data_IF_899438072824
#
_entry.id   IF_899438072824
#
_cell.length_a   1.000
_cell.length_b   1.000
_cell.length_c   1.000
_cell.angle_alpha   90.00
_cell.angle_beta   90.00
_cell.angle_gamma   90.00
#
_symmetry.space_group_name_H-M   'P 1'
#
loop_
_entity.id
_entity.type
_entity.pdbx_description
1 polymer ?
#
# COMPACT_ATOMS: atom_id res chain seq x y z
N UNK A 1 -9.69 29.06 26.28
CA UNK A 1 -9.97 27.87 26.10
C UNK A 1 -10.12 27.92 24.72
N UNK A 2 -11.56 28.42 23.99
CA UNK A 2 -12.06 28.61 22.67
C UNK A 2 -10.76 28.89 21.96
N UNK A 3 -10.23 29.80 22.21
CA UNK A 3 -9.13 30.59 21.31
C UNK A 3 -7.58 29.52 21.32
N UNK A 4 -7.62 28.41 22.29
CA UNK A 4 -6.53 27.62 22.23
C UNK A 4 -6.87 26.37 21.50
N UNK A 5 -8.28 26.39 21.69
CA UNK A 5 -8.96 24.86 20.26
C UNK A 5 -8.65 25.63 18.93
N UNK A 6 -9.16 26.71 18.68
CA UNK A 6 -9.12 26.72 17.59
C UNK A 6 -7.54 27.00 17.00
N UNK A 7 -6.66 27.39 17.76
CA UNK A 7 -5.37 27.66 16.91
C UNK A 7 -4.87 26.13 16.89
N UNK A 8 -5.51 25.07 17.78
CA UNK A 8 -4.81 23.58 17.69
C UNK A 8 -5.19 23.15 16.57
N UNK A 9 -6.50 23.54 15.89
CA UNK A 9 -7.43 23.06 14.46
C UNK A 9 -6.63 23.61 13.26
N UNK A 10 -5.52 24.85 13.68
CA UNK A 10 -4.42 25.03 12.22
C UNK A 10 -3.20 24.29 12.36
N UNK A 11 -3.13 24.20 13.40
CA UNK A 11 -1.49 22.65 13.70
C UNK A 11 -2.05 21.41 13.06
N UNK A 12 -3.24 21.14 13.40
CA UNK A 12 -4.01 20.12 13.06
C UNK A 12 -3.97 19.39 11.15
N UNK A 13 -4.76 20.91 10.97
CA UNK A 13 -4.88 21.22 9.48
C UNK A 13 -3.44 21.03 8.32
N UNK A 14 -2.98 21.77 9.08
CA UNK A 14 -1.64 21.90 8.42
C UNK A 14 -0.16 20.87 8.35
N UNK A 15 -0.17 20.22 9.56
CA UNK A 15 0.02 18.60 9.42
C UNK A 15 -0.11 17.88 8.92
N UNK A 16 -1.98 17.82 8.49
CA UNK A 16 -2.51 16.52 7.96
C UNK A 16 -2.46 16.91 5.82
N UNK A 17 -2.58 18.19 5.97
CA UNK A 17 -1.93 18.89 4.52
C UNK A 17 -0.52 18.37 4.44
N UNK A 18 0.14 18.55 4.89
CA UNK A 18 1.73 18.64 4.57
C UNK A 18 1.71 16.69 4.44
N UNK A 19 1.26 16.37 5.77
CA UNK A 19 1.10 14.54 5.46
C UNK A 19 1.02 13.74 4.26
N UNK A 20 -0.77 14.40 3.72
CA UNK A 20 -1.53 14.67 2.43
C UNK A 20 -0.09 14.83 1.41
N UNK A 21 -0.02 15.62 1.44
CA UNK A 21 0.98 16.62 -0.16
C UNK A 21 2.23 15.50 0.52
N UNK A 22 3.03 15.25 1.45
CA UNK A 22 4.24 14.47 1.09
C UNK A 22 3.81 12.85 0.33
N UNK A 23 2.65 12.49 0.77
CA UNK A 23 2.21 11.23 0.80
C UNK A 23 1.91 11.26 -0.57
N UNK A 24 1.63 11.73 -1.41
CA UNK A 24 0.92 11.57 -2.73
C UNK A 24 2.26 12.23 -3.59
N UNK A 25 3.35 13.00 -3.18
CA UNK A 25 4.84 13.19 -3.76
C UNK A 25 5.54 12.23 -3.71
N UNK A 26 5.64 11.72 -2.68
CA UNK A 26 6.66 10.80 -1.96
C UNK A 26 6.03 9.19 -2.65
N UNK A 27 5.24 8.59 -2.59
CA UNK A 27 4.53 7.60 -2.31
C UNK A 27 3.90 7.36 -3.72
N UNK A 28 5.16 6.75 -4.68
CA UNK A 28 5.18 6.47 -5.97
C UNK A 28 3.64 5.14 -6.64
N UNK A 29 2.83 5.84 -6.61
CA UNK A 29 2.00 4.84 -6.99
C UNK A 29 2.38 4.07 -8.16
N UNK A 30 3.00 3.06 -8.05
CA UNK A 30 2.68 2.21 -9.24
C UNK A 30 1.53 2.10 -9.61
N UNK A 31 1.55 2.75 -11.08
CA UNK A 31 1.23 2.37 -12.12
C UNK A 31 0.89 1.23 -12.56
N UNK A 32 -0.18 0.43 -11.34
CA UNK A 32 -0.71 -0.76 -12.18
C UNK A 32 -1.40 -0.79 -13.64
N UNK A 33 -0.55 -1.40 -14.86
CA UNK A 33 -0.51 -0.92 -16.13
C UNK A 33 -2.15 -0.81 -16.22
N UNK A 34 -1.51 0.51 -17.56
CA UNK A 34 -3.54 0.79 -18.36
C UNK A 34 -4.09 0.11 -18.12
N UNK A 35 -5.29 0.61 -17.30
CA UNK A 35 -6.58 0.25 -17.07
C UNK A 35 -6.97 -0.64 -18.52
N UNK A 36 -7.48 -2.06 -18.06
CA UNK A 36 -7.87 -3.29 -19.33
C UNK A 36 -9.05 -2.13 -20.02
N UNK A 37 -8.79 -2.07 -21.38
CA UNK A 37 -10.42 -1.32 -21.63
C UNK A 37 -11.28 -2.23 -22.10
N UNK A 38 -11.43 -3.71 -21.36
CA UNK A 38 -12.21 -4.34 -20.93
C UNK A 38 -12.38 -5.07 -19.57
N UNK A 39 -13.42 -4.84 -19.20
CA UNK A 39 -13.75 -5.57 -18.22
C UNK A 39 -14.93 -5.93 -18.35
N UNK A 40 -14.94 -7.67 -18.15
CA UNK A 40 -15.97 -8.20 -19.01
C UNK A 40 -16.56 -8.34 -20.17
N UNK A 41 -15.70 -7.19 -21.28
CA UNK A 41 -15.80 -7.41 -22.70
C UNK A 41 -17.13 -6.33 -22.93
N UNK A 42 -17.70 -5.98 -22.13
CA UNK A 42 -18.27 -4.15 -22.31
C UNK A 42 -17.41 -2.73 -22.65
N UNK A 43 -17.68 -2.12 -23.21
CA UNK A 43 -16.78 -0.90 -23.25
C UNK A 43 -17.42 0.09 -22.03
N UNK A 44 -16.27 1.01 -21.30
CA UNK A 44 -16.65 1.98 -20.56
C UNK A 44 -17.35 2.90 -21.40
N UNK A 45 -18.09 3.72 -20.77
CA UNK A 45 -18.39 5.51 -21.90
C UNK A 45 -17.16 5.85 -21.53
N UNK A 46 -16.97 6.86 -22.93
CA UNK A 46 -15.59 7.00 -22.90
C UNK A 46 -15.53 8.76 -21.95
N UNK A 47 -16.67 8.91 -21.68
CA UNK A 47 -16.76 9.82 -20.30
C UNK A 47 -16.55 9.68 -18.94
N UNK A 48 -16.37 8.67 -18.55
CA UNK A 48 -16.06 7.51 -17.39
C UNK A 48 -14.75 7.55 -17.11
N UNK A 49 -14.29 6.85 -18.92
CA UNK A 49 -12.78 6.43 -19.30
C UNK A 49 -11.80 7.87 -19.30
N UNK A 50 -12.24 9.21 -19.61
CA UNK A 50 -11.93 10.00 -19.79
C UNK A 50 -11.44 11.02 -18.02
N UNK A 51 -12.31 10.85 -16.97
CA UNK A 51 -12.52 11.11 -15.94
C UNK A 51 -11.35 10.20 -15.25
N UNK A 52 -11.61 9.06 -14.95
CA UNK A 52 -10.64 8.28 -14.32
C UNK A 52 -9.03 8.04 -15.26
N UNK A 53 -8.97 8.41 -16.33
CA UNK A 53 -7.88 8.60 -16.93
C UNK A 53 -7.18 9.93 -16.32
N UNK A 54 -7.67 10.98 -16.65
CA UNK A 54 -7.45 12.47 -15.86
C UNK A 54 -6.91 12.23 -14.29
N UNK A 55 -7.90 11.51 -13.38
CA UNK A 55 -7.87 11.22 -12.00
C UNK A 55 -6.19 10.25 -11.72
N UNK A 56 -5.76 9.51 -12.81
CA UNK A 56 -4.95 8.47 -13.22
C UNK A 56 -3.58 9.41 -13.38
N UNK A 57 -3.71 10.71 -14.04
CA UNK A 57 -2.58 11.34 -14.91
C UNK A 57 -1.40 11.36 -13.34
N UNK A 58 -0.44 10.86 -13.55
CA UNK A 58 0.59 11.44 -12.74
C UNK A 58 0.34 12.92 -12.05
N UNK A 59 0.33 13.90 -13.46
CA UNK A 59 0.65 15.36 -13.16
C UNK A 59 -0.22 15.85 -12.30
N UNK A 60 -1.33 15.54 -12.44
CA UNK A 60 -2.61 15.63 -11.38
C UNK A 60 -2.95 15.30 -10.65
N UNK A 61 -2.06 14.22 -9.57
CA UNK A 61 -1.34 13.46 -8.64
C UNK A 61 -0.61 14.30 -8.04
N UNK A 62 0.45 15.01 -8.56
CA UNK A 62 1.54 15.59 -7.99
C UNK A 62 1.11 17.52 -7.81
N UNK A 63 0.20 18.15 -9.00
CA UNK A 63 -0.70 18.97 -8.62
C UNK A 63 -1.06 18.71 -7.46
N UNK A 64 -1.93 18.13 -7.35
CA UNK A 64 -2.80 18.14 -6.01
C UNK A 64 -1.87 17.76 -4.78
N UNK A 65 -0.87 16.78 -4.70
CA UNK A 65 -0.09 16.94 -3.69
C UNK A 65 0.67 18.38 -3.53
N UNK A 66 1.01 18.74 -4.40
CA UNK A 66 1.61 20.80 -4.39
C UNK A 66 0.69 21.28 -3.59
N UNK A 67 -0.68 21.61 -4.32
CA UNK A 67 -1.63 22.17 -3.62
C UNK A 67 -1.82 21.95 -2.62
N UNK A 68 -2.11 20.77 -1.87
CA UNK A 68 -2.46 20.58 -0.73
C UNK A 68 -0.94 21.19 0.57
N UNK A 69 -0.10 20.66 -0.08
CA UNK A 69 1.77 21.27 0.95
C UNK A 69 1.87 22.80 1.00
N UNK A 70 1.43 23.16 -0.40
CA UNK A 70 1.38 24.84 -0.66
C UNK A 70 0.45 25.61 0.41
N UNK A 71 -0.51 24.75 0.87
CA UNK A 71 -2.13 25.35 1.64
C UNK A 71 -1.60 25.11 2.67
N UNK A 72 -0.97 23.85 3.16
CA UNK A 72 -0.30 23.29 4.33
C UNK A 72 0.64 24.24 4.99
N UNK A 73 1.71 24.92 4.51
CA UNK A 73 2.83 25.68 4.26
C UNK A 73 2.20 27.20 4.84
N UNK A 74 1.24 27.41 3.68
CA UNK A 74 0.38 28.73 4.04
C UNK A 74 -0.20 28.50 5.76
N UNK A 75 -1.37 28.17 6.15
CA UNK A 75 -1.87 27.44 6.96
C UNK A 75 -0.65 28.10 8.52
N UNK A 76 0.68 27.62 8.12
CA UNK A 76 1.73 27.47 9.07
C UNK A 76 2.06 28.96 9.50
N UNK A 77 2.21 29.75 8.52
CA UNK A 77 3.36 31.08 7.84
C UNK A 77 2.37 32.05 8.20
N UNK A 78 1.26 31.75 7.77
CA UNK A 78 -0.46 32.74 7.74
C UNK A 78 -1.30 32.65 8.15
N UNK A 79 -1.50 33.75 9.02
CA UNK A 79 -3.32 34.03 9.94
C UNK A 79 -4.15 34.40 8.90
N UNK A 80 -3.86 35.01 7.41
CA UNK A 80 -4.98 35.16 6.81
C UNK A 80 -6.09 34.45 6.24
N UNK A 81 -7.08 35.02 6.84
CA UNK A 81 -8.61 34.51 6.31
C UNK A 81 -8.73 33.92 5.21
N UNK A 82 -8.17 34.48 3.64
CA UNK A 82 -8.25 33.83 2.39
C UNK A 82 -8.10 32.25 2.80
N UNK A 83 -6.61 32.21 3.15
CA UNK A 83 -6.03 30.76 3.28
C UNK A 83 -6.82 29.85 3.92
N UNK A 84 -7.62 30.60 5.20
CA UNK A 84 -8.08 29.79 5.72
C UNK A 84 -10.00 29.25 5.11
N UNK A 85 -10.54 30.35 4.57
CA UNK A 85 -11.29 30.07 3.67
C UNK A 85 -11.32 28.81 2.40
N UNK A 86 -9.50 28.36 1.75
CA UNK A 86 -9.34 27.97 0.50
C UNK A 86 -9.50 26.27 1.33
N UNK A 87 -8.83 26.42 2.60
CA UNK A 87 -9.01 25.48 3.06
C UNK A 87 -10.14 24.58 3.50
N UNK A 88 -11.00 25.34 3.91
CA UNK A 88 -12.73 24.95 4.62
C UNK A 88 -13.11 24.43 3.14
N UNK A 89 -13.04 25.34 2.18
CA UNK A 89 -13.29 24.97 0.67
C UNK A 89 -12.91 23.79 0.46
N UNK A 90 -11.73 23.27 0.27
CA UNK A 90 -10.67 22.13 -0.29
C UNK A 90 -11.72 21.25 0.88
N UNK A 91 -11.49 21.20 2.07
CA UNK A 91 -12.21 20.64 3.65
C UNK A 91 -13.54 19.49 2.39
N UNK A 92 -14.30 20.79 2.68
CA UNK A 92 -15.36 20.42 2.14
C UNK A 92 -15.80 19.88 0.98
N UNK A 93 -15.16 20.71 0.25
CA UNK A 93 -15.22 19.70 -1.45
C UNK A 93 -14.56 17.93 -1.07
N UNK A 94 -13.52 18.10 -0.35
CA UNK A 94 -13.16 16.74 -0.24
C UNK A 94 -14.35 15.62 0.39
N UNK A 95 -15.08 15.77 1.27
CA UNK A 95 -16.02 15.82 2.19
C UNK A 95 -17.05 15.64 1.21
N UNK A 96 -17.41 15.98 0.23
CA UNK A 96 -18.79 16.29 -0.83
C UNK A 96 -18.35 14.74 -1.76
N UNK A 97 -16.95 14.80 -1.96
CA UNK A 97 -16.29 13.88 -2.90
C UNK A 97 -16.27 12.47 -2.57
N UNK A 98 -15.90 12.44 -1.18
CA UNK A 98 -16.00 10.72 -0.50
C UNK A 98 -17.21 10.42 -0.10
N UNK A 99 -18.41 11.71 0.21
CA UNK A 99 -19.78 11.47 0.10
C UNK A 99 -20.34 10.47 -0.85
N UNK A 100 -20.10 11.30 -1.79
CA UNK A 100 -20.48 10.42 -3.60
C UNK A 100 -20.16 9.33 -4.01
N UNK A 101 -18.61 9.66 -3.75
CA UNK A 101 -18.34 7.95 -3.54
C UNK A 101 -18.32 6.85 -3.39
N UNK A 102 -18.78 6.74 -2.06
CA UNK A 102 -19.62 6.16 -1.06
C UNK A 102 -20.92 5.99 -1.43
N UNK A 103 -21.53 6.67 -1.75
CA UNK A 103 -22.77 6.53 -2.69
C UNK A 103 -22.57 5.86 -4.22
N UNK A 104 -22.07 6.35 -5.11
CA UNK A 104 -21.86 6.02 -6.54
C UNK A 104 -20.77 4.54 -6.32
N UNK A 105 -19.58 4.86 -5.83
CA UNK A 105 -18.69 3.58 -6.25
C UNK A 105 -17.69 3.27 -4.73
N UNK A 106 -18.59 2.81 -4.30
CA UNK A 106 -17.77 1.97 -2.68
C UNK A 106 -16.60 1.30 -2.46
N UNK A 107 -16.70 0.66 -3.70
CA UNK A 107 -15.60 0.29 -4.32
C UNK A 107 -13.86 0.96 -4.39
N UNK A 108 -14.10 2.32 -4.71
CA UNK A 108 -13.39 3.01 -5.36
C UNK A 108 -12.45 3.69 -4.22
N UNK A 109 -11.54 3.66 -3.86
CA UNK A 109 -10.35 4.87 -2.71
C UNK A 109 -10.54 5.46 -2.47
N UNK A 110 -10.89 6.73 -1.78
CA UNK A 110 -11.23 8.05 -1.83
C UNK A 110 -9.93 9.26 -2.07
N UNK A 111 -8.70 8.26 -2.21
CA UNK A 111 -7.26 9.07 -2.93
C UNK A 111 -6.90 10.31 -2.16
N UNK A 112 -7.32 10.39 -1.08
CA UNK A 112 -7.15 11.54 -0.01
C UNK A 112 -5.85 11.54 0.55
N UNK A 113 -5.03 10.57 0.36
CA UNK A 113 -3.53 10.08 0.57
C UNK A 113 -2.75 9.54 -0.60
N UNK A 114 -3.64 9.66 -1.78
CA UNK A 114 -2.69 9.28 -3.01
C UNK A 114 -2.60 7.64 -3.21
N UNK A 115 -1.77 6.58 -3.34
CA UNK A 115 -1.77 5.45 -3.59
C UNK A 115 -2.47 4.71 -2.63
N UNK A 116 -1.95 5.04 -1.55
CA UNK A 116 -1.94 5.05 -0.05
C UNK A 116 -3.81 4.65 0.39
N UNK A 117 -4.48 5.36 0.09
CA UNK A 117 -5.64 4.90 0.46
C UNK A 117 -6.65 4.26 -0.89
N UNK A 118 -6.31 3.59 -1.11
CA UNK A 118 -6.61 2.54 -2.34
C UNK A 118 -7.60 1.45 -2.15
N UNK A 119 -8.09 1.60 -0.73
CA UNK A 119 -9.14 0.60 -0.37
C UNK A 119 -10.48 1.60 -0.25
N UNK A 120 -11.66 0.69 0.01
CA UNK A 120 -12.77 0.70 -0.03
C UNK A 120 -13.10 2.04 0.44
N UNK A 121 -14.13 3.18 0.03
CA UNK A 121 -14.68 4.09 0.96
C UNK A 121 -15.66 3.52 2.02
N UNK A 122 -15.31 3.21 3.12
CA UNK A 122 -16.13 2.98 4.17
C UNK A 122 -16.86 4.08 4.77
N UNK A 123 -17.79 4.11 6.05
CA UNK A 123 -18.28 5.36 6.45
C UNK A 123 -17.40 5.74 7.48
N UNK A 124 -16.41 5.76 8.22
CA UNK A 124 -14.92 5.81 8.87
C UNK A 124 -14.38 6.95 8.14
N UNK A 125 -14.56 6.84 6.72
CA UNK A 125 -13.96 8.14 5.42
C UNK A 125 -14.67 8.83 5.05
N UNK A 126 -16.06 9.08 5.75
CA UNK A 126 -16.65 10.00 5.66
C UNK A 126 -16.66 10.67 6.79
N UNK A 127 -16.82 10.28 8.49
CA UNK A 127 -16.87 10.74 8.96
C UNK A 127 -15.46 11.64 9.30
N UNK A 128 -14.08 10.71 9.00
CA UNK A 128 -13.00 11.24 9.05
C UNK A 128 -12.98 13.03 8.08
N UNK A 129 -13.43 13.01 7.23
CA UNK A 129 -13.83 13.68 6.01
C UNK A 129 -14.73 15.36 6.93
N UNK A 130 -15.76 15.06 7.54
CA UNK A 130 -16.62 15.49 8.29
C UNK A 130 -15.92 15.82 9.43
N UNK A 131 -15.02 15.00 10.03
CA UNK A 131 -14.31 16.04 11.12
C UNK A 131 -13.41 16.87 10.46
N UNK A 132 -12.86 17.07 9.40
CA UNK A 132 -11.70 17.80 8.59
C UNK A 132 -12.24 19.21 8.41
N UNK A 133 -13.04 18.61 8.33
CA UNK A 133 -14.12 19.66 7.69
C UNK A 133 -14.76 20.74 9.02
N UNK A 134 -14.93 19.98 9.94
CA UNK A 134 -15.59 20.63 11.20
C UNK A 134 -14.07 21.63 12.04
N UNK A 135 -12.81 20.76 11.86
CA UNK A 135 -11.82 21.33 12.03
C UNK A 135 -11.57 22.76 11.51
N UNK A 136 -11.47 23.02 10.09
CA UNK A 136 -11.17 23.74 8.80
C UNK A 136 -12.21 24.91 9.55
N UNK A 137 -13.90 24.96 9.40
CA UNK A 137 -14.39 25.43 10.10
C UNK A 137 -14.04 26.46 11.27
N UNK A 138 -13.95 25.34 12.32
CA UNK A 138 -13.40 25.79 13.70
C UNK A 138 -12.31 26.79 13.71
N UNK A 139 -11.51 26.54 12.37
CA UNK A 139 -9.99 27.22 12.70
C UNK A 139 -10.12 28.90 11.56
N UNK A 140 -11.33 29.18 11.18
CA UNK A 140 -11.54 30.44 10.69
C UNK A 140 -11.78 31.24 12.25
N UNK A 141 -11.81 31.26 13.07
CA UNK A 141 -11.53 31.79 13.87
C UNK A 141 -10.36 32.21 14.62
N UNK A 142 -9.56 31.21 14.39
CA UNK A 142 -8.27 31.32 15.29
C UNK A 142 -7.42 32.38 14.91
N UNK A 143 -6.66 33.27 16.10
CA UNK A 143 -6.44 34.65 15.48
C UNK A 143 -4.71 34.74 15.18
N UNK A 144 -4.23 33.37 15.43
CA UNK A 144 -2.77 33.00 15.41
C UNK A 144 -2.28 32.18 14.10
N UNK A 145 -1.44 31.67 13.50
CA UNK A 145 -0.38 31.61 12.71
C UNK A 145 -0.04 30.14 12.96
N UNK A 146 -0.24 28.68 12.53
CA UNK A 146 0.76 27.87 12.93
C UNK A 146 1.70 27.39 13.96
N UNK A 147 2.82 28.63 13.17
CA UNK A 147 4.47 28.73 13.64
C UNK A 147 4.36 29.13 14.88
N UNK A 148 3.32 30.68 15.10
CA UNK A 148 3.28 31.20 16.15
C UNK A 148 2.60 30.20 17.48
N UNK A 149 1.74 29.79 16.88
CA UNK A 149 1.46 28.51 18.22
C UNK A 149 2.32 27.34 18.91
N UNK A 150 3.05 27.08 17.77
CA UNK A 150 3.88 25.87 17.41
C UNK A 150 4.93 26.32 18.82
N UNK A 151 5.21 27.84 18.62
CA UNK A 151 6.33 28.72 19.38
C UNK A 151 6.11 28.66 20.75
N UNK A 152 5.04 29.14 21.11
CA UNK A 152 4.23 29.24 22.48
C UNK A 152 3.35 28.09 22.70
N UNK A 153 3.75 27.49 22.58
CA UNK A 153 3.13 25.76 23.12
C UNK A 153 2.89 25.43 24.60
N UNK A 154 1.91 26.05 25.17
CA UNK A 154 1.14 25.66 26.30
C UNK A 154 1.10 23.93 26.16
N UNK A 155 1.62 23.62 27.34
CA UNK A 155 1.54 22.08 27.09
C UNK A 155 -0.24 21.58 27.01
N UNK A 156 -1.20 22.04 27.86
CA UNK A 156 -2.51 22.02 26.87
C UNK A 156 -2.51 21.38 25.54
N UNK A 157 -2.40 22.54 24.83
CA UNK A 157 -2.57 22.78 23.24
C UNK A 157 -1.27 21.60 22.73
N UNK A 158 -0.17 20.86 23.51
CA UNK A 158 0.16 20.08 22.67
C UNK A 158 -0.21 18.72 23.25
N UNK A 159 -1.20 18.81 24.20
CA UNK A 159 -2.01 17.27 24.64
C UNK A 159 -3.22 17.33 23.90
N UNK A 160 -3.99 18.05 23.43
CA UNK A 160 -5.22 17.87 22.56
C UNK A 160 -4.60 17.93 20.81
N UNK A 161 -3.23 18.51 20.75
CA UNK A 161 -3.01 17.87 19.47
C UNK A 161 -2.72 17.08 19.24
N UNK A 162 -2.01 16.30 19.88
CA UNK A 162 -1.34 14.81 20.24
C UNK A 162 -2.84 13.80 20.65
N UNK A 163 -3.56 14.26 21.14
CA UNK A 163 -5.14 13.56 21.68
C UNK A 163 -5.79 13.80 20.27
N UNK A 164 -5.95 14.63 19.82
CA UNK A 164 -6.66 14.99 18.09
C UNK A 164 -5.67 13.65 17.18
N UNK A 165 -4.34 13.74 17.01
CA UNK A 165 -3.41 13.25 16.10
C UNK A 165 -3.50 11.49 16.31
N UNK A 166 -4.16 10.71 17.60
CA UNK A 166 -4.04 9.65 18.03
C UNK A 166 -5.32 9.31 17.82
N UNK A 167 -6.45 10.23 17.90
CA UNK A 167 -8.26 9.40 17.46
C UNK A 167 -7.92 9.68 15.86
N UNK A 168 -7.32 10.88 15.39
CA UNK A 168 -6.79 10.40 13.47
C UNK A 168 -6.38 9.32 13.25
N UNK A 169 -4.84 8.94 13.73
CA UNK A 169 -4.72 7.58 14.10
C UNK A 169 -5.05 6.27 14.00
N UNK A 170 -6.46 6.49 15.20
CA UNK A 170 -7.48 4.80 15.17
C UNK A 170 -8.36 5.40 14.19
N UNK A 171 -8.50 6.28 13.29
CA UNK A 171 -9.48 6.11 12.90
C UNK A 171 -9.01 6.02 11.68
N UNK A 172 -7.56 5.88 10.88
CA UNK A 172 -7.10 5.75 10.00
C UNK A 172 -6.31 4.63 9.87
N UNK A 173 -7.05 3.46 9.42
CA UNK A 173 -6.53 1.92 9.38
C UNK A 173 -5.17 1.93 8.38
N UNK A 174 -5.33 2.79 7.20
CA UNK A 174 -4.15 3.18 6.25
C UNK A 174 -2.67 3.29 6.77
N UNK A 175 -2.83 3.58 8.20
CA UNK A 175 -1.29 4.10 8.86
C UNK A 175 -1.21 2.67 9.20
N UNK A 176 -2.07 1.85 10.19
CA UNK A 176 -1.63 0.30 10.49
C UNK A 176 -1.46 -0.26 9.23
N UNK A 177 -1.80 -0.32 8.41
CA UNK A 177 -1.45 -0.76 7.36
C UNK A 177 0.48 -0.76 6.27
N UNK A 178 0.27 0.90 6.64
CA UNK A 178 1.79 1.28 6.37
C UNK A 178 2.74 0.75 6.84
N UNK A 179 2.52 1.06 8.72
CA UNK A 179 3.38 -0.07 9.87
C UNK A 179 3.62 -1.65 9.09
N UNK A 180 2.65 -1.85 9.00
CA UNK A 180 2.66 -3.39 8.71
C UNK A 180 3.37 -3.69 6.84
N UNK A 181 3.05 -2.59 5.84
CA UNK A 181 3.92 -2.73 4.57
C UNK A 181 5.51 -2.41 5.12
N UNK A 182 5.46 -1.36 6.49
CA UNK A 182 6.79 -0.47 6.45
C UNK A 182 7.91 -2.23 6.83
N UNK A 183 7.04 -2.84 8.18
CA UNK A 183 7.64 -4.13 8.46
C UNK A 183 7.55 -5.27 7.60
N UNK A 184 6.91 -5.51 6.64
CA UNK A 184 6.83 -6.35 5.32
C UNK A 184 8.79 -6.02 4.47
N UNK A 185 9.41 -6.80 4.94
CA UNK A 185 10.48 -7.36 4.08
C UNK A 185 10.75 -7.31 3.00
N UNK A 186 11.47 -5.76 2.36
CA UNK A 186 11.09 -5.17 1.28
C UNK A 186 11.58 -6.21 -0.14
N UNK A 187 11.36 -7.50 -0.11
CA UNK A 187 11.54 -8.84 -1.57
C UNK A 187 9.94 -7.72 -2.50
N UNK A 188 10.19 -8.46 -3.85
CA UNK A 188 9.26 -8.84 -4.61
C UNK A 188 8.50 -10.09 -3.90
N UNK A 189 7.18 -10.09 -4.00
CA UNK A 189 6.21 -11.28 -3.65
C UNK A 189 6.61 -12.26 -4.48
N UNK A 190 7.19 -13.63 -4.00
CA UNK A 190 7.98 -14.63 -4.28
C UNK A 190 7.31 -15.03 -5.91
N UNK A 191 5.75 -15.11 -5.86
CA UNK A 191 4.97 -15.61 -6.68
C UNK A 191 5.33 -14.80 -8.16
N UNK A 192 5.55 -13.49 -8.17
CA UNK A 192 6.03 -12.42 -8.97
C UNK A 192 7.44 -12.10 -9.59
N UNK A 193 8.64 -13.44 -8.59
CA UNK A 193 9.89 -13.36 -9.11
C UNK A 193 10.47 -14.25 -10.41
N UNK A 194 11.50 -13.72 -10.47
CA UNK A 194 11.47 -14.52 -12.37
C UNK A 194 12.83 -15.21 -11.82
N UNK A 195 12.22 -16.33 -12.39
CA UNK A 195 13.12 -17.57 -11.70
C UNK A 195 13.04 -18.61 -13.22
N UNK A 196 14.15 -18.43 -13.56
CA UNK A 196 14.13 -19.55 -14.82
C UNK A 196 14.47 -20.64 -14.67
N UNK A 197 13.85 -21.77 -15.04
CA UNK A 197 13.72 -23.35 -15.14
C UNK A 197 15.53 -23.32 -15.02
N UNK A 198 16.70 -22.86 -16.37
CA UNK A 198 17.56 -23.16 -16.49
C UNK A 198 18.56 -22.99 -14.98
N UNK A 199 18.19 -21.75 -14.42
CA UNK A 199 18.79 -21.39 -13.02
C UNK A 199 18.58 -22.49 -12.01
N UNK A 200 17.38 -22.89 -12.17
CA UNK A 200 16.96 -23.67 -11.07
C UNK A 200 17.48 -25.09 -10.88
N UNK A 201 17.69 -25.70 -12.36
CA UNK A 201 18.32 -26.74 -12.74
C UNK A 201 19.71 -27.00 -12.71
N UNK A 202 20.38 -25.51 -12.63
CA UNK A 202 21.38 -25.34 -12.40
C UNK A 202 22.40 -24.98 -11.48
N UNK A 203 21.53 -24.61 -9.91
CA UNK A 203 21.58 -24.51 -9.39
C UNK A 203 21.21 -26.15 -8.07
N UNK A 204 19.79 -26.53 -8.74
CA UNK A 204 20.37 -28.39 -8.39
C UNK A 204 21.44 -28.96 -8.21
N UNK A 205 21.92 -29.14 -9.79
CA UNK A 205 22.72 -30.31 -10.42
C UNK A 205 24.34 -29.79 -10.04
N UNK A 206 23.93 -28.64 -9.15
CA UNK A 206 25.55 -28.18 -8.44
C UNK A 206 25.73 -27.95 -7.01
N UNK A 207 24.33 -28.64 -6.46
CA UNK A 207 24.39 -28.83 -4.90
C UNK A 207 24.66 -30.34 -4.40
N UNK A 208 25.45 -30.22 -3.01
CA UNK A 208 25.45 -31.42 -2.61
C UNK A 208 24.32 -32.24 -2.90
N UNK A 209 22.86 -31.99 -2.09
CA UNK A 209 21.86 -32.45 -2.14
C UNK A 209 21.61 -33.22 -3.51
N UNK A 210 21.99 -32.77 -4.57
CA UNK A 210 21.89 -33.61 -6.02
C UNK A 210 23.27 -34.98 -6.00
N UNK A 211 24.14 -34.43 -5.59
CA UNK A 211 25.28 -35.40 -5.85
C UNK A 211 25.40 -36.81 -4.53
N UNK A 212 23.84 -36.19 -3.28
CA UNK A 212 23.99 -37.05 -2.58
C UNK A 212 23.10 -38.58 -3.10
N UNK A 213 21.97 -37.74 -3.95
CA UNK A 213 21.05 -38.68 -4.26
C UNK A 213 20.54 -38.78 -6.07
N UNK A 214 22.03 -38.43 -6.35
CA UNK A 214 22.08 -38.86 -8.19
C UNK A 214 21.69 -39.86 -8.23
N UNK A 215 22.84 -41.29 -7.72
CA UNK A 215 23.06 -42.92 -8.09
C UNK A 215 21.40 -43.50 -7.73
N UNK A 216 20.59 -42.75 -6.62
CA UNK A 216 19.41 -43.44 -6.63
C UNK A 216 18.04 -42.82 -8.00
N UNK A 217 18.62 -41.68 -8.25
CA UNK A 217 17.61 -41.42 -9.34
C UNK A 217 17.23 -42.56 -10.78
N UNK A 218 16.21 -42.59 -10.71
CA UNK A 218 16.21 -43.72 -12.20
C UNK A 218 16.05 -43.00 -13.25
N UNK A 219 15.86 -41.37 -13.50
CA UNK A 219 15.55 -40.67 -15.28
C UNK A 219 16.69 -39.58 -14.61
N UNK A 220 16.97 -39.03 -15.59
CA UNK A 220 17.47 -37.32 -15.68
C UNK A 220 16.16 -36.53 -15.80
N UNK A 221 15.22 -37.08 -16.38
CA UNK A 221 14.27 -36.10 -16.47
C UNK A 221 13.43 -36.37 -15.20
N UNK A 222 13.02 -35.08 -15.04
CA UNK A 222 11.44 -34.68 -13.51
C UNK A 222 10.45 -35.35 -14.33
N UNK A 223 10.03 -36.15 -13.28
CA UNK A 223 8.46 -36.40 -13.26
C UNK A 223 7.30 -35.45 -13.31
N UNK A 224 7.56 -34.33 -11.82
CA UNK A 224 6.76 -33.40 -12.57
C UNK A 224 7.94 -32.05 -11.51
N UNK A 225 7.58 -31.02 -12.19
CA UNK A 225 8.19 -29.65 -11.67
C UNK A 225 7.34 -28.55 -11.38
N UNK A 226 6.68 -28.14 -9.83
CA UNK A 226 5.86 -27.54 -9.58
C UNK A 226 6.53 -26.04 -8.72
N UNK A 227 5.83 -25.42 -8.46
CA UNK A 227 6.36 -24.38 -7.92
C UNK A 227 5.49 -24.04 -6.91
N UNK A 228 5.57 -23.30 -5.28
CA UNK A 228 4.88 -22.90 -4.30
C UNK A 228 5.50 -22.23 -3.72
N UNK A 229 5.38 -21.18 -3.32
CA UNK A 229 5.87 -19.79 -2.74
C UNK A 229 7.07 -19.00 -3.31
N UNK A 230 8.22 -19.45 -2.56
CA UNK A 230 9.52 -18.98 -2.71
C UNK A 230 10.41 -20.30 -3.16
N UNK A 231 9.37 -21.09 -3.22
CA UNK A 231 10.46 -22.68 -3.65
C UNK A 231 9.22 -23.33 -4.77
N UNK A 232 10.89 -24.08 -5.87
CA UNK A 232 10.20 -24.79 -6.91
C UNK A 232 10.93 -26.09 -6.79
N UNK A 233 9.70 -27.30 -6.69
CA UNK A 233 9.81 -28.51 -6.35
C UNK A 233 10.32 -29.37 -8.17
N UNK A 234 11.11 -30.13 -7.68
CA UNK A 234 11.60 -31.19 -8.91
C UNK A 234 11.62 -32.60 -8.20
N UNK A 235 10.33 -33.19 -9.04
CA UNK A 235 10.38 -34.77 -8.37
C UNK A 235 10.73 -35.60 -9.23
N UNK A 236 11.45 -36.53 -8.87
CA UNK A 236 12.60 -37.65 -9.59
C UNK A 236 11.92 -39.05 -9.47
N UNK A 237 12.03 -39.91 -10.35
CA UNK A 237 11.86 -41.22 -9.93
C UNK A 237 13.27 -41.80 -9.63
N UNK A 238 12.99 -42.54 -8.57
CA UNK A 238 14.35 -42.88 -8.24
C UNK A 238 14.18 -44.51 -7.74
N UNK A 239 15.40 -45.25 -6.97
CA UNK A 239 15.18 -46.26 -6.42
C UNK A 239 16.25 -46.67 -5.41
N UNK A 240 15.77 -46.77 -4.08
CA UNK A 240 16.47 -46.41 -2.52
C UNK A 240 16.02 -48.34 -1.85
N UNK A 241 17.26 -48.91 -1.74
CA UNK A 241 17.31 -50.20 -1.11
C UNK A 241 16.24 -51.25 -1.91
N UNK A 242 16.15 -50.83 -3.70
CA UNK A 242 15.15 -51.63 -4.46
C UNK A 242 13.55 -51.34 -4.49
N UNK A 243 13.66 -50.52 -3.16
CA UNK A 243 12.15 -50.25 -4.16
C UNK A 243 11.56 -48.47 -4.89
N UNK A 244 10.70 -48.81 -5.78
CA UNK A 244 10.31 -47.62 -6.41
C UNK A 244 10.17 -46.19 -5.76
N UNK A 245 10.82 -45.29 -5.46
CA UNK A 245 10.53 -44.22 -4.67
C UNK A 245 10.60 -42.98 -5.32
N UNK A 246 9.92 -41.50 -4.78
CA UNK A 246 10.19 -40.37 -5.60
C UNK A 246 11.26 -39.36 -4.56
N UNK A 247 11.98 -38.80 -5.59
CA UNK A 247 13.26 -38.03 -4.90
C UNK A 247 12.23 -36.63 -5.08
N UNK A 248 12.13 -36.17 -4.10
CA UNK A 248 11.94 -34.57 -4.67
C UNK A 248 12.42 -33.43 -4.03
N UNK A 249 13.13 -32.73 -5.32
CA UNK A 249 14.27 -31.74 -4.65
C UNK A 249 13.41 -30.28 -4.24
N UNK A 250 13.29 -29.48 -3.31
CA UNK A 250 12.73 -28.31 -3.57
C UNK A 250 14.32 -27.01 -3.08
N UNK A 251 14.20 -26.32 -4.92
CA UNK A 251 15.56 -25.20 -4.72
C UNK A 251 14.82 -24.35 -4.55
N UNK A 252 15.54 -23.30 -3.25
CA UNK A 252 14.40 -21.74 -3.23
C UNK A 252 14.39 -20.97 -4.62
N UNK A 253 13.97 -20.27 -4.84
CA UNK A 253 14.05 -18.99 -5.69
C UNK A 253 14.97 -17.79 -5.28
N UNK A 254 15.21 -17.41 -4.00
CA UNK A 254 16.08 -16.39 -3.64
C UNK A 254 17.18 -16.09 -4.32
N UNK A 255 17.34 -15.37 -5.14
CA UNK A 255 18.76 -14.45 -5.75
C UNK A 255 20.11 -14.80 -4.61
N UNK A 256 20.38 -14.72 -4.37
CA UNK A 256 21.74 -14.86 -3.10
C UNK A 256 22.07 -15.94 -2.34
N UNK A 257 20.88 -16.71 -2.01
CA UNK A 257 21.36 -17.51 -1.44
C UNK A 257 19.91 -18.67 -1.83
N UNK A 258 20.69 -19.76 -3.23
CA UNK A 258 19.67 -20.61 -3.26
C UNK A 258 20.26 -21.70 -2.74
N UNK A 259 19.14 -22.36 -1.72
CA UNK A 259 19.59 -23.63 -1.04
C UNK A 259 18.24 -24.44 -1.86
N UNK A 260 18.72 -25.84 -1.61
CA UNK A 260 18.25 -26.98 -2.38
C UNK A 260 18.20 -28.31 -1.04
N UNK A 261 17.23 -28.36 -1.09
CA UNK A 261 16.60 -29.62 -0.14
C UNK A 261 15.94 -30.74 -0.89
N UNK A 262 16.26 -31.94 0.25
CA UNK A 262 15.55 -33.22 -0.74
C UNK A 262 14.29 -33.91 0.24
N UNK A 263 13.44 -34.83 -0.36
CA UNK A 263 12.70 -36.02 0.27
C UNK A 263 12.59 -36.63 -0.17
N UNK A 264 11.93 -37.54 0.37
CA UNK A 264 11.25 -39.34 -0.03
C UNK A 264 10.11 -39.44 0.26
N UNK A 265 9.19 -39.51 -0.87
CA UNK A 265 8.49 -39.74 -0.81
C UNK A 265 8.23 -41.63 -1.45
N UNK A 266 7.42 -42.12 -0.86
CA UNK A 266 6.81 -43.27 -1.40
C UNK A 266 5.29 -43.03 -2.07
N UNK A 267 5.56 -43.65 -3.44
CA UNK A 267 4.25 -43.65 -3.90
C UNK A 267 3.10 -44.33 -3.58
N UNK A 268 2.10 -43.80 -2.55
CA UNK A 268 1.20 -44.78 -2.38
C UNK A 268 0.66 -45.38 -3.33
N UNK A 269 0.67 -46.69 -3.34
CA UNK A 269 -0.33 -47.87 -4.21
C UNK A 269 -1.38 -47.39 -4.46
N UNK A 270 -2.35 -47.02 -5.07
CA UNK A 270 -3.58 -46.01 -5.29
C UNK A 270 -3.97 -47.88 -5.35
N UNK A 271 -5.66 -47.76 -3.87
CA UNK A 271 -6.15 -49.30 -3.84
C UNK A 271 -7.02 -48.97 -4.74
N UNK A 272 -7.12 -50.46 -5.31
CA UNK A 272 -7.62 -51.34 -6.76
C UNK A 272 -9.30 -51.07 -6.49
#
# INVERSE_FOLDING_TARGET
MVTAFQNTQVLLLAAVLLAAGAAKLIVRERTAGAPPDHVHGVPVPAGLARLTALRGTRRMAVGLGFGEGVLGLALLVTSHLSVRLATTVAFAAATWVVGELRVRRPDAGCGCFGGLSAKRVGWRSVLRAVLFTGAAVASLGAPHAGVTVLRDVQSQVGLVFLVELALFAALSPELAELAERRRRPTGLPDERRRSPMAETEAALYASAVWAEHENAIASAVPLDVWREGGWRFLAFAGRVDGRDVEIVFAVSTAERDRTVRAGISVPDLAPV
#
